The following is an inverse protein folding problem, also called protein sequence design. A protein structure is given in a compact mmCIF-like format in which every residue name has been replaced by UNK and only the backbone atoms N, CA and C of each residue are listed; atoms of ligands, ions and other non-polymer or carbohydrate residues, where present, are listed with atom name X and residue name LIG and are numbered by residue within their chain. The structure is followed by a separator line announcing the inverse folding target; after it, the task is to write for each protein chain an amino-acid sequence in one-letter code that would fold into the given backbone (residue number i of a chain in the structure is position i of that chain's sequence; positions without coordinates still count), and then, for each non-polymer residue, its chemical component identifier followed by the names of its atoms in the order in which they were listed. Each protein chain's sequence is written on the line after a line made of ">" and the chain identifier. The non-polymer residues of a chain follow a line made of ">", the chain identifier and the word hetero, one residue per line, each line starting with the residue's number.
data_IF_035012114139
#
_entry.id   IF_035012114139
#
_cell.length_a   1.000
_cell.length_b   1.000
_cell.length_c   1.000
_cell.angle_alpha   90.00
_cell.angle_beta   90.00
_cell.angle_gamma   90.00
#
_symmetry.space_group_name_H-M   'P 1'
#
loop_
_entity.id
_entity.type
_entity.pdbx_description
1 polymer ?
#
# COMPACT_ATOMS: atom_id res chain seq x y z
N UNK A 1 -4.99 0.24 16.12
CA UNK A 1 -4.79 -0.87 16.01
C UNK A 1 -2.93 -0.20 15.79
N UNK A 2 -2.27 -1.75 16.80
CA UNK A 2 -0.92 -1.48 16.45
C UNK A 2 -0.40 -1.75 15.62
N UNK A 3 0.86 -1.27 14.87
CA UNK A 3 1.75 -1.66 13.43
C UNK A 3 1.78 -2.79 13.42
N UNK A 4 2.09 -3.46 14.42
CA UNK A 4 2.72 -4.42 14.65
C UNK A 4 1.79 -5.98 14.05
N UNK A 5 0.33 -5.60 14.97
CA UNK A 5 -0.66 -6.24 14.83
C UNK A 5 -1.41 -5.88 12.99
N UNK A 6 -1.02 -4.58 12.68
CA UNK A 6 -1.59 -4.54 11.40
C UNK A 6 -0.75 -4.90 10.15
N UNK A 7 0.91 -4.99 10.51
CA UNK A 7 1.50 -5.85 9.39
C UNK A 7 1.41 -7.44 9.48
N UNK A 8 1.22 -8.01 10.26
CA UNK A 8 0.90 -9.21 10.74
C UNK A 8 -0.71 -9.31 9.84
N UNK A 9 -1.34 -8.68 9.78
CA UNK A 9 -2.57 -9.20 9.64
C UNK A 9 -2.67 -9.07 7.91
N UNK A 10 -2.17 -8.04 7.67
CA UNK A 10 -2.37 -7.36 6.18
C UNK A 10 -1.43 -8.22 5.20
N UNK A 11 -0.14 -8.54 5.53
CA UNK A 11 1.20 -8.95 4.77
C UNK A 11 1.28 -10.15 4.80
N UNK A 12 1.10 -11.14 6.22
CA UNK A 12 0.77 -12.10 6.48
C UNK A 12 -0.28 -12.82 6.29
N UNK A 13 -1.47 -12.30 5.92
CA UNK A 13 -3.05 -12.12 5.33
C UNK A 13 -3.64 -13.45 6.38
N UNK A 14 -3.15 -13.15 7.73
CA UNK A 14 -3.85 -13.58 9.43
C UNK A 14 -4.88 -12.61 10.11
N UNK A 15 -5.71 -13.41 9.92
CA UNK A 15 -7.27 -12.57 10.64
C UNK A 15 -6.43 -12.64 12.23
N UNK A 16 -6.08 -13.93 12.67
CA UNK A 16 -5.63 -13.57 14.17
C UNK A 16 -5.28 -12.74 14.88
N UNK A 17 -4.72 -12.04 14.28
CA UNK A 17 -4.29 -10.67 14.57
C UNK A 17 -5.45 -9.31 14.89
N UNK A 18 -6.21 -9.51 14.25
CA UNK A 18 -7.68 -8.21 14.72
C UNK A 18 -7.72 -8.91 15.92
N UNK A 19 -7.74 -9.81 16.52
CA UNK A 19 -8.46 -10.03 17.80
C UNK A 19 -7.28 -10.23 18.72
N UNK A 20 -7.62 -9.93 20.12
CA UNK A 20 -6.56 -9.72 21.09
C UNK A 20 -6.89 -11.64 21.50
N UNK A 21 -8.03 -12.12 21.54
CA UNK A 21 -7.99 -13.55 21.96
C UNK A 21 -7.84 -14.57 20.72
N UNK A 22 -7.71 -14.37 19.78
CA UNK A 22 -7.12 -15.29 18.46
C UNK A 22 -8.65 -16.53 18.02
N UNK A 23 -9.63 -15.82 18.37
CA UNK A 23 -10.59 -16.05 17.92
C UNK A 23 -11.39 -15.30 16.92
N UNK A 24 -11.50 -15.98 15.35
CA UNK A 24 -11.45 -15.58 14.29
C UNK A 24 -13.21 -15.97 14.27
N UNK A 25 -13.72 -15.07 13.98
CA UNK A 25 -15.52 -15.17 13.38
C UNK A 25 -15.72 -13.98 12.11
N UNK A 26 -17.10 -14.42 11.90
CA UNK A 26 -17.29 -13.64 10.72
C UNK A 26 -17.46 -12.10 11.21
N UNK A 27 -17.80 -11.52 12.52
CA UNK A 27 -17.74 -10.30 13.03
C UNK A 27 -15.94 -9.76 12.40
N UNK A 28 -15.04 -10.52 12.56
CA UNK A 28 -13.75 -10.14 13.32
C UNK A 28 -13.60 -9.93 11.63
N UNK A 29 -13.77 -10.81 10.23
CA UNK A 29 -13.26 -10.15 9.34
C UNK A 29 -14.43 -9.25 8.91
N UNK A 30 -15.67 -8.91 8.80
CA UNK A 30 -16.91 -7.98 8.56
C UNK A 30 -16.02 -6.76 8.84
N UNK A 31 -15.66 -6.29 10.30
CA UNK A 31 -14.94 -5.18 10.34
C UNK A 31 -13.48 -4.70 10.27
N UNK A 32 -12.71 -6.14 10.16
CA UNK A 32 -11.88 -5.69 9.09
C UNK A 32 -11.71 -5.42 7.80
N UNK A 33 -12.61 -5.32 7.60
CA UNK A 33 -13.00 -4.49 5.59
C UNK A 33 -13.29 -3.63 5.80
N UNK A 34 -13.72 -3.49 7.04
CA UNK A 34 -14.07 -1.82 7.42
C UNK A 34 -13.43 -1.00 7.60
N UNK A 35 -11.85 -1.71 8.64
CA UNK A 35 -11.33 -1.08 9.22
C UNK A 35 -10.14 -0.63 7.88
N UNK A 36 -10.18 -1.18 6.99
CA UNK A 36 -9.51 -1.48 5.91
C UNK A 36 -9.76 -0.01 5.01
N UNK A 37 -11.29 -0.36 4.51
CA UNK A 37 -11.90 0.74 4.10
C UNK A 37 -11.63 2.40 4.92
N UNK A 38 -11.95 2.25 6.21
CA UNK A 38 -11.71 3.70 6.67
C UNK A 38 -10.08 4.30 6.60
N UNK A 39 -9.31 3.02 6.66
CA UNK A 39 -8.02 3.07 6.66
C UNK A 39 -7.47 4.11 4.76
N UNK A 40 -8.00 3.11 4.33
CA UNK A 40 -7.72 3.86 2.84
C UNK A 40 -8.27 5.50 3.06
N UNK A 41 -9.68 5.59 3.09
CA UNK A 41 -10.68 7.09 2.86
C UNK A 41 -9.54 7.88 3.59
N UNK A 42 -9.41 7.48 4.98
CA UNK A 42 -7.75 8.63 5.57
C UNK A 42 -6.76 9.16 4.86
N UNK A 43 -6.06 7.62 4.85
CA UNK A 43 -4.99 7.67 4.26
C UNK A 43 -4.44 7.81 2.66
N UNK A 44 -5.26 7.66 1.76
CA UNK A 44 -5.14 7.19 0.43
C UNK A 44 -4.53 6.29 0.25
N UNK A 45 -4.69 5.99 -0.76
CA UNK A 45 -3.74 4.66 -1.74
C UNK A 45 -2.10 5.83 -2.40
N UNK A 46 -0.91 5.11 -2.29
CA UNK A 46 -0.14 5.37 -3.05
C UNK A 46 -0.53 6.05 -4.18
N UNK A 47 0.62 6.96 -5.05
CA UNK A 47 0.17 7.36 -6.18
C UNK A 47 0.38 5.87 -7.14
N UNK A 48 2.07 5.18 -6.48
CA UNK A 48 2.22 4.39 -7.56
C UNK A 48 0.91 3.03 -7.60
N UNK A 49 -0.05 2.90 -6.49
CA UNK A 49 -0.54 1.84 -6.66
C UNK A 49 -1.74 2.30 -7.21
N UNK A 50 -2.14 3.78 -7.26
CA UNK A 50 -3.30 4.29 -8.37
C UNK A 50 -2.94 4.41 -9.68
N UNK A 51 -1.61 4.74 -10.11
CA UNK A 51 -0.96 4.09 -11.75
C UNK A 51 -1.14 2.95 -11.74
N UNK A 52 -0.65 1.88 -10.67
CA UNK A 52 -0.79 0.15 -11.25
C UNK A 52 -2.27 0.14 -11.71
N UNK A 53 -3.03 0.35 -10.75
CA UNK A 53 -4.20 -0.12 -11.51
C UNK A 53 -5.23 1.09 -12.77
N UNK A 54 -4.75 2.14 -12.60
CA UNK A 54 -5.19 2.95 -14.08
C UNK A 54 -4.94 2.16 -15.64
N UNK A 55 -3.04 1.80 -14.93
CA UNK A 55 -2.19 0.56 -15.90
C UNK A 55 -3.06 -0.92 -16.12
N UNK A 56 -3.32 -1.44 -15.14
CA UNK A 56 -4.10 -2.66 -15.59
C UNK A 56 -5.74 -2.83 -16.04
N UNK A 57 -6.27 -1.61 -16.05
CA UNK A 57 -7.65 -1.14 -16.40
C UNK A 57 -7.06 -0.73 -17.92
N UNK A 58 -6.13 -0.18 -17.97
CA UNK A 58 -5.67 -0.23 -19.43
C UNK A 58 -5.75 -1.33 -20.46
N UNK A 59 -4.94 -2.32 -19.56
CA UNK A 59 -4.20 -3.57 -20.12
C UNK A 59 -5.73 -4.12 -20.74
N UNK A 60 -6.71 -4.53 -19.41
CA UNK A 60 -7.99 -5.08 -19.75
C UNK A 60 -8.51 -5.07 -21.02
N UNK A 61 -8.67 -3.42 -20.98
CA UNK A 61 -9.77 -2.89 -22.15
C UNK A 61 -9.25 -2.83 -23.67
N UNK A 62 -7.30 -3.12 -23.22
CA UNK A 62 -6.70 -3.30 -24.33
C UNK A 62 -7.00 -4.79 -24.84
N UNK A 63 -7.13 -5.48 -24.12
CA UNK A 63 -7.46 -6.76 -24.52
C UNK A 63 -8.80 -7.29 -25.00
N UNK A 64 -9.92 -6.33 -24.22
CA UNK A 64 -10.82 -6.61 -24.60
C UNK A 64 -11.23 -6.48 -26.15
N UNK A 65 -10.75 -4.83 -26.57
CA UNK A 65 -10.39 -4.82 -27.74
C UNK A 65 -10.02 -5.61 -28.91
N UNK A 66 -9.03 -6.24 -28.31
CA UNK A 66 -8.00 -7.26 -29.04
C UNK A 66 -8.97 -9.04 -29.11
N UNK A 67 -9.96 -9.05 -28.31
CA UNK A 67 -10.50 -10.05 -28.23
C UNK A 67 -12.05 -9.78 -28.97
N UNK A 68 -12.18 -8.50 -29.18
CA UNK A 68 -13.66 -8.47 -30.20
C UNK A 68 -12.69 -7.60 -31.61
N UNK A 69 -12.44 -7.03 -31.95
CA UNK A 69 -11.87 -7.21 -33.25
C UNK A 69 -10.35 -7.72 -33.71
N UNK A 70 -10.56 -8.63 -33.27
CA UNK A 70 -9.09 -9.77 -33.41
C UNK A 70 -7.49 -9.31 -33.99
N UNK A 71 -7.48 -7.57 -33.60
CA UNK A 71 -6.44 -7.13 -34.42
C UNK A 71 -4.87 -6.93 -33.42
N UNK A 72 -4.25 -8.08 -34.08
CA UNK A 72 -2.97 -8.56 -33.39
C UNK A 72 -2.09 -7.16 -33.18
N UNK A 73 -1.76 -5.92 -33.57
CA UNK A 73 -1.87 -5.06 -33.83
C UNK A 73 -1.27 -4.43 -32.18
N UNK A 74 -2.69 -4.85 -31.72
CA UNK A 74 -2.63 -4.67 -30.42
C UNK A 74 -1.93 -5.55 -29.51
N UNK A 75 -1.14 -6.18 -29.82
CA UNK A 75 -0.27 -7.13 -28.60
C UNK A 75 0.64 -6.57 -28.31
N UNK A 76 1.24 -5.50 -29.34
CA UNK A 76 2.38 -5.19 -28.85
C UNK A 76 2.08 -3.76 -27.77
N UNK A 77 1.12 -3.34 -27.80
CA UNK A 77 0.43 -2.34 -27.15
C UNK A 77 0.39 -3.07 -25.56
N UNK A 78 -0.88 -4.39 -25.48
CA UNK A 78 -0.84 -5.12 -24.71
C UNK A 78 0.34 -5.38 -23.73
N UNK A 79 1.92 -5.81 -24.58
CA UNK A 79 3.24 -6.32 -24.14
C UNK A 79 3.62 -4.92 -23.49
N UNK A 80 3.43 -3.40 -24.10
CA UNK A 80 4.06 -2.42 -23.57
C UNK A 80 3.20 -2.08 -21.99
N UNK A 81 1.95 -2.71 -22.40
CA UNK A 81 1.48 -2.24 -20.90
C UNK A 81 1.67 -3.19 -19.88
N UNK A 82 1.66 -4.24 -20.00
CA UNK A 82 2.25 -5.47 -18.97
C UNK A 82 3.72 -4.84 -19.03
N UNK A 83 4.66 -4.57 -19.64
CA UNK A 83 6.21 -4.32 -18.71
C UNK A 83 5.79 -2.68 -17.47
N UNK A 84 4.99 -1.99 -18.36
CA UNK A 84 4.67 -0.69 -17.68
C UNK A 84 4.13 -0.78 -16.04
N UNK A 85 3.20 -1.81 -15.96
CA UNK A 85 2.66 -2.82 -14.58
C UNK A 85 4.06 -3.47 -14.00
N UNK A 86 4.64 -4.44 -14.55
CA UNK A 86 5.99 -4.94 -14.14
C UNK A 86 6.91 -3.69 -13.28
N UNK A 87 7.34 -2.70 -14.14
CA UNK A 87 8.14 -1.39 -13.50
C UNK A 87 7.31 -1.23 -12.34
N UNK A 88 6.25 -0.32 -12.62
CA UNK A 88 5.79 0.18 -11.18
C UNK A 88 5.35 -0.83 -10.41
N UNK A 89 5.48 -2.28 -10.40
CA UNK A 89 5.58 -2.74 -9.33
C UNK A 89 7.02 -3.37 -8.89
N UNK A 90 7.85 -3.02 -9.21
CA UNK A 90 9.35 -3.01 -8.59
C UNK A 90 9.89 -1.69 -8.13
N UNK A 91 9.13 -0.46 -8.61
CA UNK A 91 8.96 0.61 -8.09
C UNK A 91 8.46 0.70 -6.52
N UNK A 92 7.30 -0.01 -6.56
CA UNK A 92 6.54 -0.16 -5.43
C UNK A 92 7.51 -1.38 -4.40
N UNK A 93 8.11 -2.11 -4.37
CA UNK A 93 9.01 -2.89 -3.71
C UNK A 93 10.67 -2.85 -3.68
N UNK A 94 10.95 -1.84 -4.22
CA UNK A 94 12.13 -1.03 -3.69
C UNK A 94 11.63 0.07 -2.93
N UNK A 95 10.81 0.44 -1.92
CA UNK A 95 10.01 1.14 -1.56
C UNK A 95 11.01 0.79 -0.23
N UNK A 96 11.74 1.84 0.88
CA UNK A 96 12.73 2.27 2.06
C UNK A 96 11.74 0.96 3.32
N UNK A 97 12.46 0.06 3.38
CA UNK A 97 12.05 -0.53 4.51
C UNK A 97 11.15 -0.26 5.26
N UNK A 98 10.29 -0.54 6.08
CA UNK A 98 9.28 -0.06 7.35
C UNK A 98 10.50 0.59 8.47
N UNK A 99 11.13 -0.27 8.37
CA UNK A 99 12.52 -0.24 9.72
C UNK A 99 13.55 0.81 9.17
N UNK A 100 13.51 1.64 7.70
CA UNK A 100 14.54 2.32 7.52
C UNK A 100 13.76 3.50 7.43
N UNK A 101 12.58 4.10 7.38
CA UNK A 101 11.58 5.17 7.78
C UNK A 101 11.21 5.51 8.89
N UNK A 102 10.96 3.96 9.86
CA UNK A 102 10.97 4.27 11.37
C UNK A 102 12.36 5.19 11.60
N UNK A 103 13.45 4.52 11.32
CA UNK A 103 15.02 4.69 11.80
C UNK A 103 14.87 6.25 11.55
N UNK A 104 14.76 7.15 10.62
CA UNK A 104 14.56 8.93 10.29
C UNK A 104 13.94 9.06 10.85
N UNK A 105 12.73 8.50 11.45
CA UNK A 105 11.56 9.56 11.81
C UNK A 105 12.10 9.08 13.59
N UNK A 106 12.56 8.33 14.00
CA UNK A 106 13.37 8.42 15.41
C UNK A 106 14.39 9.07 15.34
N UNK A 107 15.38 9.25 14.59
CA UNK A 107 16.65 10.24 14.39
C UNK A 107 16.24 11.60 14.51
N UNK A 108 14.82 11.69 13.50
CA UNK A 108 14.18 13.72 13.43
C UNK A 108 13.32 13.73 14.98
N UNK A 109 12.76 12.87 15.37
CA UNK A 109 12.24 13.31 16.28
C UNK A 109 12.81 13.17 17.77
N UNK A 110 13.36 12.84 17.87
CA UNK A 110 14.46 12.37 19.09
C UNK A 110 13.83 11.20 19.45
N UNK A 111 13.00 10.41 19.28
CA UNK A 111 12.41 9.37 20.39
C UNK A 111 11.98 7.87 19.71
N UNK A 112 12.01 7.33 19.93
CA UNK A 112 12.30 5.65 19.89
C UNK A 112 10.34 5.50 19.81
N UNK A 113 9.86 4.39 18.53
CA UNK A 113 8.80 4.10 18.23
C UNK A 113 8.57 2.69 18.54
N UNK A 114 7.86 2.15 19.44
CA UNK A 114 7.68 1.03 20.11
C UNK A 114 6.18 0.32 18.87
N UNK A 115 6.56 -0.14 17.76
CA UNK A 115 5.75 -0.71 16.91
C UNK A 115 4.63 -1.85 17.13
N UNK A 116 4.93 -2.24 18.91
CA UNK A 116 3.84 -3.39 19.68
C UNK A 116 2.47 -2.50 20.01
N UNK A 117 2.80 -1.09 20.18
CA UNK A 117 2.35 0.03 20.98
C UNK A 117 1.78 1.42 19.94
N UNK A 118 2.77 1.51 19.00
CA UNK A 118 2.12 2.95 18.54
C UNK A 118 0.91 2.23 17.51
N UNK A 119 0.15 2.89 17.08
CA UNK A 119 -1.14 2.72 16.39
C UNK A 119 -0.70 3.06 15.18
N UNK A 120 -1.19 2.74 13.73
CA UNK A 120 -0.99 2.82 12.42
C UNK A 120 -1.03 4.20 12.36
N UNK A 121 -2.51 4.75 12.57
CA UNK A 121 -3.18 5.88 12.46
C UNK A 121 -1.68 7.47 13.36
N UNK A 122 -1.07 6.95 14.55
CA UNK A 122 0.08 8.00 15.05
C UNK A 122 1.34 8.00 14.01
N UNK A 123 1.77 6.34 13.62
CA UNK A 123 2.84 6.54 12.52
C UNK A 123 2.52 7.27 11.03
N UNK A 124 1.49 7.16 10.66
CA UNK A 124 1.62 8.06 9.63
C UNK A 124 0.87 8.99 9.89
N UNK A 125 0.93 9.74 10.67
CA UNK A 125 0.38 11.11 11.39
C UNK A 125 1.96 11.89 11.52
N UNK A 126 2.81 10.99 12.32
CA UNK A 126 4.19 11.65 11.91
C UNK A 126 5.23 11.42 10.78
N UNK A 127 4.80 10.50 10.24
CA UNK A 127 5.20 10.15 8.53
C UNK A 127 4.68 11.43 7.67
N UNK A 128 3.54 12.05 7.86
CA UNK A 128 2.93 13.25 7.40
C UNK A 128 3.23 14.48 7.90
N UNK A 129 3.86 14.26 9.40
CA UNK A 129 4.28 15.68 9.84
C UNK A 129 5.59 15.89 9.50
N UNK A 130 6.53 14.61 9.02
CA UNK A 130 7.83 15.09 8.90
C UNK A 130 7.66 15.49 7.45
N UNK A 131 6.95 15.12 6.09
CA UNK A 131 7.14 15.71 4.99
C UNK A 131 6.56 17.27 5.20
N UNK A 132 5.65 17.88 5.98
CA UNK A 132 5.44 19.29 6.18
C UNK A 132 6.86 19.91 6.53
N UNK A 133 8.22 19.12 7.39
CA UNK A 133 8.93 19.73 7.99
C UNK A 133 9.90 19.71 6.77
N UNK A 134 10.12 18.73 5.94
CA UNK A 134 11.31 19.02 4.93
C UNK A 134 10.26 18.76 3.86
N UNK A 135 9.43 20.12 3.36
CA UNK A 135 8.32 19.74 1.77
C UNK A 135 10.29 19.88 1.07
N UNK A 136 9.94 18.80 0.13
CA UNK A 136 11.62 18.55 -0.76
C UNK A 136 12.46 19.76 -1.37
N UNK A 137 13.57 19.70 -0.76
CA UNK A 137 14.87 19.86 -0.99
C UNK A 137 15.07 19.33 -2.81
N UNK A 138 14.66 19.69 -3.56
CA UNK A 138 14.60 19.34 -5.19
C UNK A 138 16.24 19.55 -5.10
N UNK A 139 16.45 18.51 -5.30
CA UNK A 139 17.88 18.86 -6.52
C UNK A 139 17.91 18.59 -7.51
#
# INVERSE_FOLDING_TARGET
>A
MPIYNWFKWHEEKDNSYLSKTRKIGSLVNYFGDKIMTQFIERFGFSEVFIKTLEKEKELVLLQARRAITDDRSLNAFIKICELEIEALKKETTERADFYEIKGVLEHEMGFQIDIKKVSVAEYYTYFKALKKIRPKQNG
#
